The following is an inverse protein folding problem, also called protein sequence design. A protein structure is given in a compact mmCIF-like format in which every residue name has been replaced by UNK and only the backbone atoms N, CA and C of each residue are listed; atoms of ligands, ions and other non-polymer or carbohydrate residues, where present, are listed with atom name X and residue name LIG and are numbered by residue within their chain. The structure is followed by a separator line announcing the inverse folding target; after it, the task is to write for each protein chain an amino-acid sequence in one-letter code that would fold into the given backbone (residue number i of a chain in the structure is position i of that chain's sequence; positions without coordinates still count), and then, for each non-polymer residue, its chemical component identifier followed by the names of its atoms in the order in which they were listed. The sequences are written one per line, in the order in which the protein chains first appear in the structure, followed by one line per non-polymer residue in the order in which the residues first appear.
data_IF_749682908680
#
_entry.id   IF_749682908680
#
_cell.length_a   1.000
_cell.length_b   1.000
_cell.length_c   1.000
_cell.angle_alpha   90.00
_cell.angle_beta   90.00
_cell.angle_gamma   90.00
#
_symmetry.space_group_name_H-M   'P 1'
#
loop_
_entity.id
_entity.type
_entity.pdbx_description
1 polymer ?
#
# COMPACT_ATOMS: atom_id res chain seq x y z
N UNK A 1 -23.38 -42.09 10.95
CA UNK A 1 -22.00 -42.22 10.91
C UNK A 1 -21.86 -41.11 9.65
N UNK A 2 -21.59 -41.60 8.79
CA UNK A 2 -21.25 -40.33 7.07
C UNK A 2 -21.17 -39.38 7.35
N UNK A 3 -22.81 -38.61 7.27
CA UNK A 3 -23.55 -37.16 7.46
C UNK A 3 -22.92 -36.52 8.79
N UNK A 4 -22.92 -37.54 10.00
CA UNK A 4 -21.70 -36.62 10.81
C UNK A 4 -20.14 -36.63 10.86
N UNK A 5 -19.39 -37.32 10.27
CA UNK A 5 -17.93 -36.59 9.22
C UNK A 5 -18.04 -35.95 8.41
N UNK A 6 -18.68 -36.31 7.43
CA UNK A 6 -18.87 -34.93 6.37
C UNK A 6 -19.01 -33.32 7.26
N UNK A 7 -19.68 -33.15 8.00
CA UNK A 7 -20.17 -32.12 8.84
C UNK A 7 -18.95 -31.99 9.68
N UNK A 8 -17.83 -32.50 10.25
CA UNK A 8 -17.35 -32.39 10.99
C UNK A 8 -15.87 -32.23 10.08
N UNK A 9 -15.76 -32.71 8.98
CA UNK A 9 -14.60 -32.36 7.82
C UNK A 9 -15.09 -30.53 7.58
N UNK A 10 -16.66 -30.57 6.72
CA UNK A 10 -16.49 -29.11 6.54
C UNK A 10 -16.26 -27.95 7.50
N UNK A 11 -16.25 -28.48 8.77
CA UNK A 11 -16.55 -27.37 10.17
C UNK A 11 -14.97 -27.00 10.17
N UNK A 12 -14.28 -28.45 10.17
CA UNK A 12 -12.85 -28.39 10.30
C UNK A 12 -11.91 -27.44 9.09
N UNK A 13 -12.27 -28.01 8.25
CA UNK A 13 -12.06 -26.92 6.77
C UNK A 13 -12.30 -25.42 7.29
N UNK A 14 -13.66 -25.23 7.22
CA UNK A 14 -13.91 -24.38 7.43
C UNK A 14 -12.94 -23.16 8.79
N UNK A 15 -12.65 -23.87 9.99
CA UNK A 15 -11.65 -23.25 10.87
C UNK A 15 -10.13 -23.28 10.77
N UNK A 16 -9.61 -24.32 9.91
CA UNK A 16 -8.76 -24.44 8.82
C UNK A 16 -8.42 -23.12 8.56
N UNK A 17 -8.95 -23.07 6.91
CA UNK A 17 -9.19 -21.78 6.54
C UNK A 17 -9.78 -20.46 7.35
N UNK A 18 -10.63 -20.63 7.89
CA UNK A 18 -10.54 -19.61 9.08
C UNK A 18 -9.50 -19.28 9.65
N UNK A 19 -8.46 -19.91 10.13
CA UNK A 19 -6.99 -19.54 11.06
C UNK A 19 -6.61 -19.45 10.10
N UNK A 20 -5.97 -19.78 9.13
CA UNK A 20 -4.63 -19.67 7.81
C UNK A 20 -5.47 -18.34 6.60
N UNK A 21 -6.28 -17.74 6.86
CA UNK A 21 -6.78 -16.83 5.92
C UNK A 21 -6.52 -15.20 7.48
N UNK A 22 -6.17 -15.52 8.69
CA UNK A 22 -6.35 -14.09 9.28
C UNK A 22 -4.55 -14.49 9.86
N UNK A 23 -3.49 -15.36 9.31
CA UNK A 23 -2.26 -15.48 9.51
C UNK A 23 -1.70 -13.94 8.39
N UNK A 24 -0.92 -13.29 8.98
CA UNK A 24 -0.17 -12.48 8.38
C UNK A 24 0.90 -12.86 7.27
N UNK A 25 0.79 -12.54 5.46
CA UNK A 25 1.95 -12.62 5.01
C UNK A 25 3.46 -12.31 5.33
N UNK A 26 4.05 -13.70 4.86
CA UNK A 26 5.81 -12.89 5.10
C UNK A 26 5.23 -12.36 3.44
N UNK A 27 5.16 -10.66 3.28
CA UNK A 27 5.74 -10.17 1.98
C UNK A 27 5.94 -10.31 0.82
N UNK A 28 7.70 -10.65 0.99
CA UNK A 28 8.83 -11.12 -0.01
C UNK A 28 8.28 -12.49 -0.60
N UNK A 29 7.41 -13.30 0.19
CA UNK A 29 7.23 -14.52 -0.38
C UNK A 29 5.91 -14.91 -1.29
N UNK A 30 5.50 -14.14 -1.28
CA UNK A 30 3.88 -13.56 -2.01
C UNK A 30 4.26 -12.69 -3.01
N UNK A 31 4.95 -12.06 -3.58
CA UNK A 31 5.16 -11.14 -4.55
C UNK A 31 4.45 -11.51 -6.12
N UNK A 32 3.95 -12.57 -6.07
CA UNK A 32 3.16 -13.42 -7.20
C UNK A 32 1.52 -12.99 -6.94
N UNK A 33 1.36 -12.97 -5.58
CA UNK A 33 -0.10 -13.02 -5.50
C UNK A 33 -0.74 -11.85 -5.69
N UNK A 34 -1.79 -11.94 -6.78
CA UNK A 34 -2.81 -10.96 -7.08
C UNK A 34 -3.38 -10.10 -5.18
N UNK A 35 -2.92 -8.49 -5.82
CA UNK A 35 -3.64 -7.84 -4.48
C UNK A 35 -5.31 -6.89 -4.87
N UNK A 36 -5.15 -6.67 -6.07
CA UNK A 36 -6.56 -6.63 -6.54
C UNK A 36 -6.05 -6.46 -8.71
N UNK A 37 -7.98 -6.56 -8.68
CA UNK A 37 -7.92 -6.43 -10.40
C UNK A 37 -8.60 -5.51 -11.00
N UNK A 38 -8.14 -4.47 -11.60
CA UNK A 38 -8.57 -3.64 -12.34
C UNK A 38 -8.95 -3.43 -13.67
N UNK A 39 -10.58 -3.22 -14.38
CA UNK A 39 -10.41 -3.68 -15.44
C UNK A 39 -10.11 -4.65 -15.88
N UNK A 40 -10.12 -5.80 -15.16
CA UNK A 40 -9.83 -7.04 -15.49
C UNK A 40 -7.87 -7.63 -15.57
N UNK A 41 -7.59 -6.21 -15.21
CA UNK A 41 -5.74 -6.68 -15.22
C UNK A 41 -5.33 -6.30 -13.57
N UNK A 42 -4.54 -7.48 -13.43
CA UNK A 42 -3.97 -7.93 -11.90
C UNK A 42 -2.87 -6.51 -11.66
N UNK A 43 -2.94 -6.40 -10.48
CA UNK A 43 -1.86 -6.01 -9.57
C UNK A 43 -1.64 -6.83 -8.73
N UNK A 44 -0.19 -7.20 -8.52
CA UNK A 44 0.14 -8.25 -7.83
C UNK A 44 1.13 -7.44 -6.25
N UNK A 45 1.31 -8.57 -5.90
CA UNK A 45 2.27 -7.75 -4.35
C UNK A 45 2.97 -7.09 -4.64
N UNK A 46 4.00 -7.60 -5.43
CA UNK A 46 4.70 -7.36 -6.26
C UNK A 46 4.87 -5.23 -6.88
N UNK A 47 3.33 -5.19 -7.55
CA UNK A 47 2.87 -4.07 -7.81
C UNK A 47 2.48 -2.79 -6.90
N UNK A 48 2.10 -3.23 -5.64
CA UNK A 48 1.58 -2.60 -4.85
C UNK A 48 3.16 -2.52 -3.48
N UNK A 49 4.19 -2.80 -4.10
CA UNK A 49 5.27 -2.42 -3.77
C UNK A 49 5.49 -1.24 -2.76
N UNK A 50 6.00 -0.31 -4.15
CA UNK A 50 6.05 0.93 -4.01
C UNK A 50 4.86 1.86 -2.84
N UNK A 51 3.81 1.64 -3.36
CA UNK A 51 2.86 2.30 -2.82
C UNK A 51 2.49 1.85 -0.59
N UNK A 52 3.23 0.53 -0.86
CA UNK A 52 3.50 -0.11 0.86
C UNK A 52 4.62 0.91 1.46
N UNK A 53 5.45 0.90 0.44
CA UNK A 53 7.10 1.19 1.09
C UNK A 53 6.66 2.94 1.40
N UNK A 54 6.01 3.75 0.34
CA UNK A 54 5.51 5.30 0.25
C UNK A 54 4.68 5.49 1.57
N UNK A 55 3.77 4.55 1.89
CA UNK A 55 2.99 4.72 2.85
C UNK A 55 3.78 4.65 4.30
N UNK A 56 4.31 3.74 4.21
CA UNK A 56 4.92 3.52 5.48
C UNK A 56 5.98 4.38 5.69
N UNK A 57 6.84 5.11 5.20
CA UNK A 57 7.39 6.40 5.29
C UNK A 57 6.93 7.01 5.62
N UNK A 58 5.71 7.25 4.95
CA UNK A 58 4.92 8.55 5.74
C UNK A 58 4.05 8.86 6.75
N UNK A 59 3.67 7.43 7.39
CA UNK A 59 3.20 7.15 8.78
C UNK A 59 4.55 7.34 9.63
N UNK A 60 5.46 6.39 9.42
CA UNK A 60 6.58 6.60 9.93
C UNK A 60 7.41 7.63 10.42
N UNK A 61 7.23 8.62 9.68
CA UNK A 61 7.93 10.09 9.98
C UNK A 61 6.90 10.80 11.18
N UNK A 62 5.47 10.27 10.84
CA UNK A 62 4.38 10.55 11.70
C UNK A 62 4.64 10.41 13.18
N UNK A 63 5.23 9.09 13.16
CA UNK A 63 5.57 7.74 14.25
C UNK A 63 6.59 8.34 15.18
N UNK A 64 8.02 8.38 14.25
CA UNK A 64 8.79 9.20 15.19
C UNK A 64 8.82 10.39 15.65
N UNK A 65 7.99 11.44 15.28
CA UNK A 65 7.98 12.83 15.83
C UNK A 65 6.63 12.32 16.71
N UNK A 66 5.88 11.79 17.04
CA UNK A 66 5.27 11.32 18.17
C UNK A 66 5.51 10.54 19.56
N UNK A 67 6.45 9.30 19.11
CA UNK A 67 7.54 8.55 20.01
C UNK A 67 8.51 8.27 19.40
N UNK A 68 9.87 9.32 18.77
CA UNK A 68 11.20 8.56 18.45
C UNK A 68 11.68 7.50 18.84
N UNK A 69 11.25 7.32 20.31
CA UNK A 69 12.21 5.77 21.02
C UNK A 69 11.00 4.23 20.47
N UNK A 70 10.01 4.54 20.42
CA UNK A 70 8.99 3.56 20.57
C UNK A 70 7.47 4.31 19.25
N UNK A 71 8.51 3.99 18.00
CA UNK A 71 7.53 3.98 16.73
C UNK A 71 6.26 3.45 16.92
N UNK A 72 6.37 2.17 16.81
CA UNK A 72 5.29 1.13 16.56
C UNK A 72 4.18 1.65 17.67
N UNK A 73 4.27 2.42 18.31
CA UNK A 73 3.17 2.41 19.53
C UNK A 73 2.10 3.12 18.67
N UNK A 74 2.82 4.29 17.99
CA UNK A 74 1.85 5.03 16.78
C UNK A 74 1.46 4.10 15.62
N UNK A 75 1.64 2.99 15.37
CA UNK A 75 1.45 2.13 14.00
C UNK A 75 -0.29 1.51 14.58
N UNK A 76 -0.20 1.03 15.87
CA UNK A 76 -0.97 0.26 16.88
C UNK A 76 -1.70 1.13 17.42
N UNK A 77 -1.76 2.73 17.23
CA UNK A 77 -2.84 3.31 18.03
C UNK A 77 -4.09 3.58 17.01
N UNK A 78 -5.26 4.04 17.81
CA UNK A 78 -6.61 4.13 17.05
C UNK A 78 -6.88 5.82 17.25
N UNK A 79 -6.46 6.69 16.18
CA UNK A 79 -6.81 7.81 15.66
C UNK A 79 -7.65 8.10 15.23
N UNK A 80 -9.15 9.04 15.36
CA UNK A 80 -9.96 9.88 15.15
C UNK A 80 -10.92 8.71 14.46
N UNK A 81 -11.14 7.62 15.46
CA UNK A 81 -11.75 6.40 15.01
C UNK A 81 -11.64 5.45 13.88
N UNK A 82 -10.51 5.14 13.51
CA UNK A 82 -9.61 4.41 12.64
C UNK A 82 -8.66 4.26 13.27
N UNK A 83 -7.85 2.24 13.04
CA UNK A 83 -6.34 1.88 13.24
C UNK A 83 -5.37 2.37 12.11
N UNK A 84 -4.74 3.06 12.98
CA UNK A 84 -3.43 3.42 11.84
C UNK A 84 -2.93 2.64 10.83
N UNK A 85 -2.46 1.36 11.19
CA UNK A 85 -1.96 0.09 10.29
C UNK A 85 -3.21 0.03 9.27
N UNK A 86 -4.30 -0.70 9.66
CA UNK A 86 -5.19 -0.82 8.63
C UNK A 86 -5.90 0.69 7.47
N UNK A 87 -5.83 1.80 8.43
CA UNK A 87 -6.00 3.15 7.50
C UNK A 87 -5.01 3.60 6.24
N UNK A 88 -3.24 2.58 6.66
CA UNK A 88 -2.26 3.08 5.81
C UNK A 88 -2.22 1.91 4.81
N UNK A 89 -2.78 1.12 5.16
CA UNK A 89 -3.16 -0.35 4.23
C UNK A 89 -4.05 0.25 3.11
N UNK A 90 -5.08 0.38 4.00
CA UNK A 90 -6.17 0.95 2.74
C UNK A 90 -5.85 2.13 1.93
N UNK A 91 -5.08 3.22 2.38
CA UNK A 91 -4.42 4.52 1.22
C UNK A 91 -3.34 3.54 0.52
N UNK A 92 -2.32 2.79 0.53
CA UNK A 92 -2.02 2.01 0.01
C UNK A 92 -2.55 1.13 -1.17
N UNK A 93 -3.54 0.88 -0.72
CA UNK A 93 -4.73 0.07 -2.30
C UNK A 93 -5.63 1.11 -2.90
N UNK A 94 -6.18 2.31 -2.35
CA UNK A 94 -6.39 3.57 -2.70
C UNK A 94 -5.77 4.36 -3.81
N UNK A 95 -4.68 4.69 -3.50
CA UNK A 95 -3.38 5.00 -4.47
C UNK A 95 -3.35 4.02 -5.54
N UNK A 96 -2.45 2.61 -5.22
CA UNK A 96 -2.47 1.77 -6.22
C UNK A 96 -3.62 2.08 -7.29
N UNK A 97 -4.79 1.84 -6.90
CA UNK A 97 -6.08 2.03 -7.70
C UNK A 97 -6.16 2.89 -8.92
N UNK A 98 -6.18 4.06 -7.79
CA UNK A 98 -5.76 5.22 -8.77
C UNK A 98 -5.43 5.30 -9.37
N UNK A 99 -3.62 5.56 -9.40
CA UNK A 99 -2.41 5.34 -10.39
C UNK A 99 -2.86 3.93 -11.91
N UNK A 100 -3.17 2.97 -11.25
CA UNK A 100 -3.29 1.94 -12.42
C UNK A 100 -4.83 2.68 -13.52
N UNK A 101 -5.43 3.15 -12.87
CA UNK A 101 -6.74 3.65 -13.61
C UNK A 101 -6.12 4.93 -14.48
N UNK A 102 -5.36 5.91 -14.43
CA UNK A 102 -4.94 7.27 -14.95
C UNK A 102 -4.21 7.35 -15.82
N UNK A 103 -2.89 5.66 -15.57
CA UNK A 103 -2.32 5.42 -16.10
C UNK A 103 -2.38 4.67 -17.43
N UNK A 104 -3.24 3.78 -17.29
CA UNK A 104 -4.26 3.46 -18.76
C UNK A 104 -4.87 4.73 -19.08
N UNK A 105 -5.24 5.11 -19.05
CA UNK A 105 -5.49 6.34 -19.98
C UNK A 105 -5.07 7.30 -20.59
N UNK A 106 -3.57 7.49 -19.64
CA UNK A 106 -2.88 8.07 -20.52
C UNK A 106 -1.83 7.88 -21.15
N UNK A 107 -1.85 6.26 -21.30
CA UNK A 107 -1.02 5.35 -22.36
C UNK A 107 -2.21 5.18 -23.37
N UNK A 108 -3.58 5.23 -23.19
CA UNK A 108 -4.62 5.13 -24.19
C UNK A 108 -4.48 6.51 -24.65
N UNK A 109 -4.52 7.69 -24.23
CA UNK A 109 -3.95 8.82 -25.00
C UNK A 109 -2.93 9.55 -25.32
N UNK A 110 -2.20 8.19 -25.18
CA UNK A 110 -0.21 8.24 -25.96
C UNK A 110 0.33 9.43 -24.82
N UNK A 111 -0.03 9.77 -23.85
CA UNK A 111 0.55 10.59 -23.06
C UNK A 111 2.11 10.36 -23.08
N UNK A 112 2.86 11.11 -23.56
CA UNK A 112 4.58 11.05 -22.99
C UNK A 112 5.33 12.44 -22.38
N UNK A 113 6.46 12.20 -21.36
CA UNK A 113 6.83 13.14 -20.63
C UNK A 113 7.57 13.98 -21.90
N UNK A 114 7.86 14.93 -21.87
CA UNK A 114 8.78 16.28 -21.99
C UNK A 114 10.29 15.91 -21.59
N UNK A 115 11.43 16.49 -21.87
CA UNK A 115 12.34 16.27 -21.55
C UNK A 115 12.58 17.41 -20.52
N UNK A 116 11.93 18.07 -19.89
CA UNK A 116 11.71 18.62 -18.53
C UNK A 116 10.79 17.89 -17.30
N UNK A 117 10.09 17.17 -18.14
CA UNK A 117 9.04 16.52 -17.43
C UNK A 117 10.06 14.90 -16.72
N UNK A 118 11.08 14.75 -17.89
CA UNK A 118 11.83 13.55 -17.71
C UNK A 118 13.12 13.93 -16.35
N UNK A 119 13.81 15.05 -16.29
CA UNK A 119 14.73 15.86 -15.67
C UNK A 119 13.41 15.90 -14.37
N UNK A 120 12.49 16.40 -14.44
CA UNK A 120 11.80 16.08 -13.46
C UNK A 120 11.54 14.89 -12.53
N UNK A 121 11.18 13.90 -12.93
CA UNK A 121 11.33 12.26 -12.71
C UNK A 121 12.34 12.03 -12.61
N UNK A 122 13.87 12.36 -12.66
CA UNK A 122 15.09 12.14 -11.93
C UNK A 122 15.16 12.87 -10.94
N UNK A 123 14.66 14.11 -10.73
CA UNK A 123 14.93 14.65 -9.32
C UNK A 123 13.80 14.11 -8.09
N UNK A 124 12.72 13.59 -8.29
CA UNK A 124 11.48 13.05 -7.84
C UNK A 124 12.22 11.45 -7.20
N UNK A 125 12.93 10.69 -8.23
CA UNK A 125 13.52 9.93 -7.89
C UNK A 125 14.86 9.53 -6.72
N UNK A 126 15.46 10.37 -6.84
CA UNK A 126 16.59 10.70 -6.12
C UNK A 126 15.47 11.69 -4.59
N UNK A 127 14.68 12.37 -4.39
CA UNK A 127 14.27 12.68 -3.46
C UNK A 127 13.64 11.55 -2.94
N UNK A 128 12.91 10.99 -3.40
CA UNK A 128 12.06 9.29 -2.89
C UNK A 128 13.18 8.46 -2.27
N UNK A 129 14.36 8.24 -2.69
CA UNK A 129 15.31 7.54 -2.20
C UNK A 129 16.33 8.30 -1.30
N UNK A 130 16.56 9.28 -0.72
CA UNK A 130 17.08 10.26 -0.28
C UNK A 130 16.17 10.20 1.13
N UNK A 131 14.50 10.60 1.07
CA UNK A 131 13.70 10.23 1.94
C UNK A 131 13.09 9.08 2.80
N UNK A 132 14.12 8.16 1.92
CA UNK A 132 13.64 6.63 2.75
C UNK A 132 14.78 6.29 4.01
N UNK A 133 13.86 5.76 5.35
CA UNK A 133 14.86 5.26 6.20
C UNK A 133 15.73 4.45 5.87
N UNK A 134 17.03 4.45 6.11
CA UNK A 134 17.76 3.06 6.43
C UNK A 134 17.38 1.44 6.45
N UNK A 135 16.37 1.87 7.04
CA UNK A 135 15.75 0.38 7.49
C UNK A 135 15.28 0.04 6.13
N UNK A 136 14.27 1.19 5.72
CA UNK A 136 13.31 0.66 4.49
C UNK A 136 14.59 0.16 3.23
N UNK A 137 15.48 0.90 3.14
CA UNK A 137 16.36 0.80 1.94
C UNK A 137 17.31 -0.57 2.24
N UNK A 138 17.30 -1.11 3.15
CA UNK A 138 18.16 -1.97 3.25
C UNK A 138 16.56 -3.21 3.49
N UNK A 139 15.84 -3.55 3.56
CA UNK A 139 14.41 -4.15 3.36
C UNK A 139 13.38 -4.32 2.75
N UNK A 140 13.69 -3.09 1.41
CA UNK A 140 12.40 -2.69 0.26
C UNK A 140 12.10 -4.08 -0.31
N UNK A 141 11.01 -4.51 -0.37
CA UNK A 141 10.19 -5.54 -1.00
C UNK A 141 10.69 -6.64 -2.17
N UNK A 142 11.18 -5.31 -2.89
CA UNK A 142 11.59 -5.24 -4.69
C UNK A 142 12.51 -4.68 -4.79
N UNK A 143 13.12 -5.03 -6.03
CA UNK A 143 14.65 -4.15 -6.14
C UNK A 143 14.32 -2.56 -6.57
N UNK A 144 15.22 -1.74 -6.53
CA UNK A 144 15.35 -0.48 -6.98
C UNK A 144 14.60 -0.05 -8.03
N UNK A 145 15.24 -0.87 -8.96
CA UNK A 145 14.72 -0.30 -10.56
C UNK A 145 13.52 -1.28 -10.73
N UNK A 146 12.43 -1.86 -9.55
CA UNK A 146 11.22 -1.57 -9.49
C UNK A 146 10.48 -0.87 -9.48
N UNK A 147 10.85 -0.20 -8.43
CA UNK A 147 10.48 1.42 -8.02
C UNK A 147 10.66 2.31 -8.72
N UNK A 148 11.46 3.14 -9.57
CA UNK A 148 12.05 3.28 -10.08
C UNK A 148 11.37 3.54 -11.28
N UNK A 149 10.81 2.42 -11.69
CA UNK A 149 9.42 1.89 -13.00
C UNK A 149 8.20 2.41 -12.36
N UNK A 150 7.91 2.54 -11.31
CA UNK A 150 6.58 2.68 -10.70
C UNK A 150 6.83 4.37 -10.48
N UNK A 151 8.11 5.13 -9.90
CA UNK A 151 7.74 6.77 -9.84
C UNK A 151 7.81 7.03 -11.46
N UNK A 152 8.74 6.23 -12.58
CA UNK A 152 8.02 6.86 -13.98
C UNK A 152 6.48 6.70 -14.81
N UNK A 153 6.34 6.06 -13.90
CA UNK A 153 4.55 5.54 -14.61
C UNK A 153 3.80 6.39 -13.74
N UNK A 154 4.17 7.06 -12.70
CA UNK A 154 3.32 7.81 -11.77
C UNK A 154 3.87 9.45 -12.46
N UNK A 155 4.62 9.75 -13.51
CA UNK A 155 5.03 10.86 -13.72
C UNK A 155 3.91 11.27 -14.63
N UNK A 156 3.53 9.85 -15.42
CA UNK A 156 2.70 10.00 -16.67
C UNK A 156 1.73 9.81 -16.30
N UNK A 157 0.89 9.54 -15.29
CA UNK A 157 -0.32 9.64 -14.22
C UNK A 157 -0.68 11.23 -13.42
N UNK A 158 0.50 11.60 -13.07
CA UNK A 158 0.74 12.81 -12.77
C UNK A 158 0.64 14.16 -13.79
N UNK A 159 0.87 13.50 -15.12
CA UNK A 159 0.47 14.49 -16.26
C UNK A 159 -0.37 14.59 -16.51
N UNK A 160 -1.14 13.49 -16.65
CA UNK A 160 -2.68 13.27 -17.27
C UNK A 160 -3.70 13.47 -16.11
N UNK A 161 -3.32 13.26 -14.36
CA UNK A 161 -4.17 13.92 -13.75
C UNK A 161 -4.24 15.55 -14.06
N UNK A 162 -3.03 16.52 -14.44
CA UNK A 162 -2.87 17.90 -14.49
C UNK A 162 -3.63 17.83 -15.90
N UNK A 163 -3.75 17.19 -16.42
CA UNK A 163 -4.50 17.53 -18.34
C UNK A 163 -5.63 17.36 -17.63
N UNK A 164 -7.01 16.14 -16.91
CA UNK A 164 -7.96 15.95 -16.47
C UNK A 164 -8.51 17.28 -15.83
N UNK A 165 -7.82 17.89 -14.50
CA UNK A 165 -8.08 18.91 -14.03
C UNK A 165 -8.34 20.32 -15.48
N UNK A 166 -7.33 20.70 -16.02
CA UNK A 166 -7.64 21.38 -16.56
C UNK A 166 -8.62 21.80 -17.62
N UNK A 167 -8.61 20.81 -18.33
CA UNK A 167 -9.78 20.40 -19.16
C UNK A 167 -11.27 20.33 -18.21
N UNK A 168 -11.07 20.26 -17.17
CA UNK A 168 -12.46 20.26 -16.24
C UNK A 168 -12.86 21.41 -15.53
N UNK A 169 -11.96 22.66 -15.62
CA UNK A 169 -11.60 23.51 -15.14
C UNK A 169 -11.55 22.85 -13.61
N UNK A 170 -11.05 22.07 -13.01
CA UNK A 170 -10.58 21.87 -11.51
C UNK A 170 -9.37 21.83 -11.21
N UNK A 171 -9.18 21.87 -9.70
CA UNK A 171 -7.25 21.48 -9.51
C UNK A 171 -7.40 20.73 -9.60
N UNK A 172 -5.68 20.35 -9.62
CA UNK A 172 -5.31 19.15 -9.58
C UNK A 172 -5.71 18.11 -8.12
N UNK A 173 -6.12 18.49 -7.26
CA UNK A 173 -6.46 17.98 -5.69
C UNK A 173 -8.27 16.99 -6.10
N UNK A 174 -8.58 17.90 -7.12
CA UNK A 174 -10.13 17.25 -7.44
C UNK A 174 -9.81 15.83 -8.03
N UNK A 175 -8.85 15.90 -8.27
CA UNK A 175 -8.41 13.97 -8.79
C UNK A 175 -7.19 13.38 -8.60
N UNK A 176 -7.18 13.66 -6.60
CA UNK A 176 -6.16 12.80 -6.50
C UNK A 176 -6.82 11.69 -6.15
N UNK A 177 -6.34 10.81 -5.21
CA UNK A 177 -7.31 8.99 -5.09
C UNK A 177 -8.62 9.09 -3.93
N UNK A 178 -8.11 10.61 -3.32
CA UNK A 178 -9.25 10.80 -2.24
C UNK A 178 -10.33 12.06 -3.08
N UNK A 179 -10.14 12.49 -4.03
CA UNK A 179 -10.34 13.51 -4.53
C UNK A 179 -11.67 13.24 -5.15
N UNK A 180 -12.98 14.27 -5.34
CA UNK A 180 -14.55 13.94 -5.93
C UNK A 180 -14.71 13.63 -7.22
N UNK A 181 -13.82 14.36 -8.01
CA UNK A 181 -14.00 14.30 -9.21
C UNK A 181 -13.48 12.41 -9.84
N UNK A 182 -12.51 12.30 -9.13
CA UNK A 182 -11.95 10.87 -9.21
C UNK A 182 -12.72 9.75 -8.97
N UNK A 183 -13.27 10.27 -7.48
CA UNK A 183 -14.53 8.94 -6.99
C UNK A 183 -15.64 8.86 -8.07
N UNK A 184 -16.17 9.95 -8.80
CA UNK A 184 -16.71 9.81 -10.08
C UNK A 184 -16.18 9.12 -11.10
N UNK A 185 -15.47 9.10 -11.57
CA UNK A 185 -14.30 8.40 -12.40
C UNK A 185 -14.43 7.38 -12.14
N UNK A 186 -13.80 6.96 -10.97
CA UNK A 186 -13.51 5.42 -10.67
C UNK A 186 -14.99 4.30 -10.71
N UNK A 187 -16.01 4.69 -10.48
CA UNK A 187 -17.40 4.44 -10.85
C UNK A 187 -17.55 3.38 -12.26
N UNK A 188 -16.41 4.53 -13.33
CA UNK A 188 -16.57 3.54 -14.39
C UNK A 188 -15.91 2.46 -14.79
N UNK A 189 -14.55 2.15 -13.09
CA UNK A 189 -14.13 1.05 -13.63
C UNK A 189 -14.32 -0.35 -12.55
N UNK A 190 -13.85 -1.65 -13.50
CA UNK A 190 -14.87 -2.55 -12.60
C UNK A 190 -13.00 -2.75 -11.06
N UNK A 191 -13.76 -2.97 -9.97
CA UNK A 191 -11.98 -3.10 -9.22
C UNK A 191 -12.43 -4.40 -8.15
N UNK A 192 -11.72 -5.04 -8.37
CA UNK A 192 -11.79 -6.49 -7.25
C UNK A 192 -10.87 -6.47 -6.14
N UNK A 193 -10.75 -6.38 -5.12
CA UNK A 193 -9.80 -6.42 -4.06
C UNK A 193 -9.67 -7.85 -3.59
N UNK A 194 -8.72 -8.17 -3.82
CA UNK A 194 -8.49 -9.97 -3.11
C UNK A 194 -8.12 -9.76 -1.43
N UNK A 195 -8.99 -9.60 -0.93
CA UNK A 195 -9.28 -9.52 0.61
C UNK A 195 -8.46 -10.71 1.25
N UNK A 196 -8.16 -11.74 0.45
CA UNK A 196 -7.95 -13.02 1.12
C UNK A 196 -5.87 -12.80 0.63
N UNK A 197 -5.72 -12.04 -0.01
CA UNK A 197 -4.28 -11.84 0.03
C UNK A 197 -3.86 -9.96 0.92
N UNK A 198 -4.51 -9.00 0.58
CA UNK A 198 -4.36 -8.03 0.63
C UNK A 198 -4.56 -7.63 2.55
N UNK A 199 -5.85 -8.01 2.87
CA UNK A 199 -5.75 -8.40 4.64
C UNK A 199 -4.84 -8.65 5.04
N UNK A 200 -4.02 -9.40 4.58
CA UNK A 200 -2.47 -9.98 5.82
C UNK A 200 -1.59 -9.35 5.41
N UNK A 201 -1.57 -7.83 4.70
CA UNK A 201 -0.07 -7.42 4.72
C UNK A 201 -0.17 -6.92 5.51
N UNK A 202 1.07 -6.90 6.34
CA UNK A 202 1.31 -6.14 7.91
C UNK A 202 1.72 -4.85 7.44
N UNK A 203 1.25 -3.54 6.88
CA UNK A 203 1.64 -2.18 6.77
C UNK A 203 2.00 -1.51 7.94
N UNK A 204 3.51 -1.15 7.99
CA UNK A 204 4.24 -1.19 9.11
C UNK A 204 5.41 -2.02 9.37
N UNK A 205 5.54 -3.06 8.72
CA UNK A 205 6.47 -4.34 9.07
C UNK A 205 6.66 -4.54 7.64
N UNK A 206 6.17 -4.35 6.25
CA UNK A 206 6.91 -4.88 5.32
C UNK A 206 8.38 -4.13 5.39
N UNK A 207 8.47 -3.02 4.95
CA UNK A 207 9.95 -2.35 4.97
C UNK A 207 10.25 -1.97 6.20
N UNK A 208 9.94 -1.80 7.14
CA UNK A 208 10.00 -1.14 8.48
C UNK A 208 10.68 -2.48 9.23
N UNK A 209 11.64 -1.89 10.03
CA UNK A 209 11.81 -2.43 11.23
C UNK A 209 11.83 -1.93 12.99
N UNK A 210 10.66 -2.26 13.05
CA UNK A 210 10.35 -1.70 15.00
C UNK A 210 11.18 -2.69 15.82
N UNK A 211 11.87 -1.98 17.14
CA UNK A 211 12.36 -3.03 18.02
C UNK A 211 11.26 -3.93 18.74
N UNK A 212 11.37 -5.19 19.22
CA UNK A 212 10.36 -5.58 20.31
C UNK A 212 10.38 -4.93 21.48
N UNK A 213 8.89 -4.45 21.67
CA UNK A 213 8.70 -3.67 22.87
C UNK A 213 9.04 -4.10 24.03
N UNK A 214 10.58 -4.04 24.36
CA UNK A 214 11.22 -4.36 25.72
C UNK A 214 10.33 -4.10 27.16
N UNK A 215 9.59 -5.10 27.25
CA UNK A 215 8.52 -5.06 28.51
C UNK A 215 9.81 -6.10 29.71
N UNK A 216 10.37 -4.89 30.17
CA UNK A 216 10.99 -5.89 31.13
C UNK A 216 9.96 -6.62 32.31
N UNK A 217 10.35 -7.70 32.33
CA UNK A 217 9.33 -8.57 33.30
C UNK A 217 9.17 -7.99 34.51
N UNK A 218 8.19 -7.24 35.05
CA UNK A 218 7.45 -6.91 36.44
C UNK A 218 8.34 -7.58 37.45
N UNK A 219 9.43 -7.31 37.81
CA UNK A 219 9.73 -8.48 38.63
C UNK A 219 8.81 -8.14 40.40
N UNK A 220 8.08 -9.02 40.20
CA UNK A 220 6.88 -9.13 41.79
C UNK A 220 8.01 -9.66 42.40
N UNK A 221 8.73 -8.46 43.32
CA UNK A 221 9.43 -8.89 44.45
C UNK A 221 8.70 -8.85 45.36
N UNK A 222 7.90 -9.98 46.39
CA UNK A 222 7.40 -10.15 47.28
C UNK A 222 8.60 -9.66 48.73
N UNK A 223 8.28 -8.92 49.71
CA UNK A 223 9.09 -8.90 50.68
C UNK A 223 8.26 -8.03 51.40
#
# INVERSE_FOLDING_TARGET
MLLLAGFLLIMLAGIYLGISTRRPIVYRSHLQDVAVTVDGEDLTLADMAYYVVYEEMNVEKDARIYDPKRPKKYWNTHANGVFVAPEARRIAMEMAIHDRILLRKAQEEGIVLSTEEKEQLERRRTDFWEDLFDEQKENLPVSYSRIDKTIGQLALVQKYQMKLAKENGRTYASYNWDGAFYEQLRKGHDVSIHKLVWNRVQVGDVSLKHEADFTPARKWGGG
#
